data_IF_439089629479
#
_entry.id   IF_439089629479
#
_cell.length_a   1.000
_cell.length_b   1.000
_cell.length_c   1.000
_cell.angle_alpha   90.00
_cell.angle_beta   90.00
_cell.angle_gamma   90.00
#
_symmetry.space_group_name_H-M   'P 1'
#
loop_
_entity.id
_entity.type
_entity.pdbx_description
1 polymer ?
#
# COMPACT_ATOMS: atom_id res chain seq x y z
N UNK A 1 -3.21 -1.43 -37.47
CA UNK A 1 -2.83 -1.48 -36.10
C UNK A 1 -2.66 -2.65 -35.23
N UNK A 2 -1.58 -2.73 -34.74
CA UNK A 2 -1.20 -4.03 -34.74
C UNK A 2 -2.11 -4.65 -32.57
N UNK A 3 -2.60 -4.86 -33.08
CA UNK A 3 -3.73 -5.46 -31.64
C UNK A 3 -2.42 -5.58 -30.49
N UNK A 4 -2.45 -4.66 -29.78
CA UNK A 4 -1.59 -4.95 -28.29
C UNK A 4 -2.31 -6.02 -27.45
N UNK A 5 -1.74 -7.01 -27.92
CA UNK A 5 -2.45 -8.22 -26.65
C UNK A 5 -1.80 -7.47 -25.47
N UNK A 6 -2.74 -7.12 -24.64
CA UNK A 6 -2.19 -7.07 -23.03
C UNK A 6 -1.66 -7.82 -22.12
N UNK A 7 -1.15 -7.45 -20.97
CA UNK A 7 0.11 -8.10 -20.30
C UNK A 7 -0.90 -9.70 -19.96
N UNK A 8 -0.10 -10.60 -20.80
CA UNK A 8 -0.67 -12.46 -20.53
C UNK A 8 -1.09 -12.52 -19.06
N UNK A 9 -2.02 -13.67 -18.11
CA UNK A 9 -2.40 -13.78 -16.90
C UNK A 9 -1.26 -14.17 -16.69
N UNK A 10 -0.92 -13.62 -15.69
CA UNK A 10 0.53 -14.93 -14.49
C UNK A 10 -0.43 -16.22 -14.45
N UNK A 11 0.52 -17.02 -14.74
CA UNK A 11 -0.12 -18.56 -14.65
C UNK A 11 0.38 -18.92 -12.98
N UNK A 12 0.75 -18.34 -11.90
CA UNK A 12 0.69 -18.23 -11.00
C UNK A 12 -0.11 -17.40 -10.53
N UNK A 13 -0.84 -18.10 -8.95
CA UNK A 13 -1.97 -17.47 -8.50
C UNK A 13 -0.90 -16.11 -7.24
N UNK A 14 -1.72 -14.82 -7.48
CA UNK A 14 -1.19 -13.73 -6.81
C UNK A 14 -1.27 -14.20 -5.29
N UNK A 15 -0.39 -13.94 -4.44
CA UNK A 15 -0.06 -14.00 -3.21
C UNK A 15 -1.01 -13.50 -2.15
N UNK A 16 -1.91 -12.57 -3.04
CA UNK A 16 -3.27 -12.06 -2.32
C UNK A 16 -4.37 -13.18 -2.57
N UNK A 17 -4.34 -13.77 -3.20
CA UNK A 17 -5.46 -14.83 -3.32
C UNK A 17 -5.43 -16.12 -2.41
N UNK A 18 -4.10 -16.32 -2.40
CA UNK A 18 -3.78 -17.58 -1.19
C UNK A 18 -3.80 -16.82 0.22
N UNK A 19 -3.62 -15.81 0.77
CA UNK A 19 -3.73 -15.38 2.17
C UNK A 19 -5.43 -14.96 2.59
N UNK A 20 -5.34 -15.08 3.71
CA UNK A 20 -6.75 -14.21 4.33
C UNK A 20 -6.83 -12.90 4.33
N UNK A 21 -7.56 -11.95 4.02
CA UNK A 21 -7.57 -10.83 4.09
C UNK A 21 -7.42 -10.22 5.74
N UNK A 22 -7.28 -11.09 6.63
CA UNK A 22 -6.80 -10.77 8.18
C UNK A 22 -5.57 -10.97 8.11
N UNK A 23 -4.47 -12.03 7.49
CA UNK A 23 -3.15 -11.72 7.87
C UNK A 23 -2.56 -10.51 6.70
N UNK A 24 -2.94 -10.27 5.60
CA UNK A 24 -2.84 -9.66 4.75
C UNK A 24 -2.94 -7.92 5.79
N UNK A 25 -3.62 -7.63 6.22
CA UNK A 25 -4.22 -6.86 7.10
C UNK A 25 -3.10 -6.13 8.16
N UNK A 26 -3.06 -7.52 8.83
CA UNK A 26 -1.90 -7.78 9.92
C UNK A 26 -0.76 -7.21 9.65
N UNK A 27 0.19 -7.62 8.53
CA UNK A 27 1.21 -7.69 7.93
C UNK A 27 1.69 -6.32 7.40
N UNK A 28 0.33 -5.80 6.47
CA UNK A 28 0.51 -4.37 6.27
C UNK A 28 0.64 -3.32 7.51
N UNK A 29 -0.35 -3.96 8.34
CA UNK A 29 -0.15 -3.08 9.44
C UNK A 29 0.96 -2.75 10.76
N UNK A 30 2.11 -3.97 10.96
CA UNK A 30 2.80 -4.26 11.27
C UNK A 30 4.21 -3.53 10.50
N UNK A 31 3.92 -3.65 9.36
CA UNK A 31 5.36 -3.23 8.35
C UNK A 31 4.78 -1.57 8.67
N UNK A 32 3.40 -1.02 8.04
CA UNK A 32 3.15 0.41 8.18
C UNK A 32 3.06 0.71 9.33
N UNK A 33 3.28 0.59 10.85
CA UNK A 33 3.51 0.77 12.06
C UNK A 33 5.24 1.02 12.02
N UNK A 34 6.01 0.26 12.11
CA UNK A 34 7.66 0.41 11.70
C UNK A 34 7.76 1.50 11.45
N UNK A 35 7.33 2.01 9.73
CA UNK A 35 7.70 2.68 9.28
C UNK A 35 7.40 4.56 10.00
N UNK A 36 6.41 4.22 10.64
CA UNK A 36 5.75 5.39 11.30
C UNK A 36 6.84 5.80 12.26
N UNK A 37 6.86 4.55 13.39
CA UNK A 37 7.42 4.85 14.59
C UNK A 37 8.60 5.44 13.83
N UNK A 38 9.70 4.98 12.81
CA UNK A 38 10.82 5.20 12.29
C UNK A 38 10.95 6.59 12.17
N UNK A 39 9.89 7.10 11.52
CA UNK A 39 9.92 8.52 11.21
C UNK A 39 9.62 9.26 12.42
N UNK A 40 11.00 10.21 12.58
CA UNK A 40 10.88 11.26 13.65
C UNK A 40 10.24 12.35 13.08
N UNK A 41 9.46 13.00 14.16
CA UNK A 41 8.73 14.88 14.16
C UNK A 41 9.23 15.87 13.53
N UNK A 42 10.95 15.54 13.49
CA UNK A 42 11.86 16.26 12.75
C UNK A 42 11.85 16.32 11.66
N UNK A 43 11.39 15.32 10.91
CA UNK A 43 11.40 15.41 9.35
C UNK A 43 10.23 15.87 9.08
N UNK A 44 9.37 15.71 9.80
CA UNK A 44 7.79 16.24 9.11
C UNK A 44 7.89 17.83 9.11
N UNK A 45 8.63 18.40 10.12
CA UNK A 45 9.07 19.76 10.86
C UNK A 45 9.81 20.24 9.20
N UNK A 46 10.72 19.36 8.65
CA UNK A 46 11.93 20.09 7.93
C UNK A 46 10.83 19.44 6.22
N UNK A 47 10.45 19.05 6.19
CA UNK A 47 9.31 18.73 5.16
C UNK A 47 7.83 20.18 5.22
N UNK A 48 7.47 20.51 6.17
CA UNK A 48 6.46 21.36 5.90
C UNK A 48 7.43 22.84 6.04
N UNK A 49 8.11 23.07 6.52
CA UNK A 49 8.90 24.48 6.60
C UNK A 49 9.93 24.44 5.63
N UNK A 50 10.28 23.59 4.49
CA UNK A 50 10.71 23.04 3.88
C UNK A 50 12.36 22.67 3.90
N UNK A 51 12.97 22.40 3.03
CA UNK A 51 14.25 21.14 3.42
C UNK A 51 15.59 22.13 3.11
N UNK A 52 15.16 22.96 2.45
CA UNK A 52 16.50 24.45 2.33
C UNK A 52 16.56 25.17 3.51
N UNK A 53 15.67 25.08 4.49
CA UNK A 53 15.60 25.55 5.93
C UNK A 53 16.33 25.08 6.98
N UNK A 54 16.77 23.96 6.65
CA UNK A 54 17.87 22.83 7.28
C UNK A 54 19.00 21.79 6.98
N UNK A 55 19.74 22.34 6.34
CA UNK A 55 20.29 21.67 5.62
C UNK A 55 21.37 20.58 6.24
N UNK A 56 21.54 19.59 5.41
CA UNK A 56 22.40 18.18 5.93
C UNK A 56 21.34 17.78 6.89
N UNK A 57 19.83 18.17 7.12
CA UNK A 57 18.80 16.87 7.05
C UNK A 57 17.78 16.31 6.10
N UNK A 58 18.30 15.50 6.67
CA UNK A 58 17.31 14.01 5.16
C UNK A 58 16.00 14.16 5.95
N UNK A 59 14.88 13.57 5.13
CA UNK A 59 13.59 13.39 5.87
C UNK A 59 13.14 11.84 5.22
N UNK A 60 14.29 11.33 5.55
CA UNK A 60 14.47 9.61 4.08
C UNK A 60 13.48 8.68 4.94
N UNK A 61 12.69 8.67 6.41
CA UNK A 61 12.03 7.93 6.66
C UNK A 61 10.45 8.33 6.67
N UNK A 62 10.44 9.90 6.24
CA UNK A 62 9.18 10.39 5.76
C UNK A 62 8.81 10.24 4.54
N UNK A 63 10.11 10.02 3.89
CA UNK A 63 9.74 10.13 2.20
C UNK A 63 9.62 8.48 2.24
N UNK A 64 9.86 7.71 3.21
CA UNK A 64 9.83 6.16 2.75
C UNK A 64 8.35 5.60 3.30
N UNK A 65 7.59 6.85 4.10
CA UNK A 65 6.46 6.36 4.38
C UNK A 65 5.43 6.87 3.40
N UNK A 66 5.83 8.15 3.22
CA UNK A 66 4.91 8.67 1.70
C UNK A 66 4.75 8.36 0.82
N UNK A 67 6.09 7.11 0.36
CA UNK A 67 5.99 6.74 -0.92
C UNK A 67 5.16 5.03 -0.70
N UNK A 68 5.10 4.65 0.84
CA UNK A 68 4.89 3.35 1.16
C UNK A 68 3.05 3.51 0.63
N UNK A 69 2.51 4.83 0.69
CA UNK A 69 1.35 4.91 0.62
C UNK A 69 1.10 4.74 -0.82
N UNK A 70 1.51 5.53 -1.79
CA UNK A 70 1.06 5.04 -3.18
C UNK A 70 1.78 3.82 -4.21
N UNK A 71 3.10 3.01 -2.59
CA UNK A 71 2.77 1.87 -3.42
C UNK A 71 1.94 0.70 -2.93
N UNK A 72 0.87 0.83 -2.35
CA UNK A 72 0.11 0.31 -1.86
C UNK A 72 -1.45 0.72 -2.66
N UNK A 73 -1.79 1.44 -2.69
CA UNK A 73 -2.12 2.05 -3.86
C UNK A 73 -2.15 1.58 -5.06
N UNK A 74 -0.98 1.60 -5.56
CA UNK A 74 -0.78 1.17 -7.07
C UNK A 74 -0.48 -0.33 -7.02
N UNK A 75 -0.45 -1.23 -5.91
CA UNK A 75 -0.39 -2.41 -6.18
C UNK A 75 -1.53 -3.17 -6.27
N UNK A 76 -3.00 -2.20 -5.16
CA UNK A 76 -4.28 -2.39 -5.06
C UNK A 76 -4.99 -2.39 -6.91
N UNK A 77 -4.27 -0.76 -7.35
CA UNK A 77 -5.02 -0.80 -8.73
C UNK A 77 -4.66 -2.41 -9.65
N UNK A 78 -3.16 -2.03 -9.49
CA UNK A 78 -2.63 -3.32 -10.84
C UNK A 78 -2.57 -4.76 -10.42
N UNK A 79 -3.48 -5.20 -9.24
CA UNK A 79 -3.90 -6.51 -8.80
C UNK A 79 -5.52 -6.81 -9.19
N UNK A 80 -5.90 -5.09 -9.25
CA UNK A 80 -7.66 -4.77 -10.33
C UNK A 80 -7.74 -5.12 -11.44
N UNK A 81 -6.23 -4.28 -12.40
CA UNK A 81 -6.45 -4.00 -13.61
C UNK A 81 -5.68 -5.52 -14.38
N UNK A 82 -4.89 -6.63 -13.46
CA UNK A 82 -4.63 -7.84 -14.14
C UNK A 82 -5.70 -8.72 -13.84
N UNK A 83 -6.85 -8.44 -13.20
CA UNK A 83 -7.75 -9.49 -12.82
C UNK A 83 -8.29 -9.35 -14.03
N UNK A 84 -8.41 -10.74 -14.94
CA UNK A 84 -8.90 -11.18 -15.68
C UNK A 84 -10.25 -11.71 -15.67
N UNK A 85 -11.49 -11.23 -16.22
CA UNK A 85 -12.75 -11.55 -15.75
C UNK A 85 -13.54 -11.50 -14.25
N UNK A 86 -14.83 -10.37 -15.06
CA UNK A 86 -15.85 -9.77 -14.45
C UNK A 86 -15.29 -10.31 -13.34
N UNK A 87 -15.59 -11.87 -12.52
CA UNK A 87 -15.82 -12.49 -11.71
C UNK A 87 -14.86 -12.41 -10.58
N UNK A 88 -13.32 -12.31 -10.90
CA UNK A 88 -12.31 -12.59 -10.58
C UNK A 88 -11.71 -11.03 -10.27
N UNK A 89 -12.19 -10.01 -10.85
CA UNK A 89 -12.25 -8.48 -10.76
C UNK A 89 -13.34 -8.04 -9.47
N UNK A 90 -14.81 -8.33 -9.56
CA UNK A 90 -15.47 -8.66 -8.38
C UNK A 90 -14.99 -9.40 -7.10
N UNK A 91 -14.45 -10.53 -7.13
CA UNK A 91 -13.56 -10.83 -5.80
C UNK A 91 -12.47 -10.13 -5.74
N UNK A 92 -11.58 -9.92 -6.23
CA UNK A 92 -10.60 -8.96 -6.07
C UNK A 92 -10.92 -7.90 -4.95
N UNK A 93 -11.87 -6.79 -5.38
CA UNK A 93 -12.50 -5.63 -5.21
C UNK A 93 -13.09 -5.80 -3.64
N UNK A 94 -13.62 -7.05 -3.43
CA UNK A 94 -14.35 -7.00 -2.16
C UNK A 94 -13.08 -7.69 -1.13
N UNK A 95 -12.28 -8.25 -1.93
CA UNK A 95 -11.12 -8.51 -0.98
C UNK A 95 -10.20 -7.52 -0.31
N UNK A 96 -10.13 -6.35 -1.21
CA UNK A 96 -9.48 -5.31 -0.71
C UNK A 96 -10.49 -4.13 0.02
N UNK A 97 -11.72 -4.85 -0.12
CA UNK A 97 -12.60 -4.05 1.13
C UNK A 97 -12.55 -4.20 2.25
N UNK A 98 -12.44 -5.64 2.11
CA UNK A 98 -12.28 -6.56 3.45
C UNK A 98 -10.67 -6.07 4.26
N UNK A 99 -9.93 -5.89 3.80
CA UNK A 99 -8.51 -5.63 4.27
C UNK A 99 -8.34 -4.77 4.98
N UNK A 100 -8.84 -3.02 4.30
CA UNK A 100 -9.14 -1.78 4.38
C UNK A 100 -10.20 -1.99 5.14
N UNK A 101 -11.24 -2.32 5.94
CA UNK A 101 -11.98 -2.62 7.07
C UNK A 101 -11.59 -3.37 8.23
N UNK A 102 -11.09 -4.23 7.87
CA UNK A 102 -9.36 -5.15 8.71
C UNK A 102 -8.33 -3.95 9.53
N UNK A 103 -8.22 -3.07 8.70
CA UNK A 103 -6.94 -2.20 8.82
C UNK A 103 -7.80 -0.65 9.88
N UNK A 104 -8.83 -0.13 9.19
CA UNK A 104 -9.50 0.75 9.50
C UNK A 104 -9.53 0.80 11.17
N UNK A 105 -10.51 -0.47 11.24
CA UNK A 105 -10.70 -1.95 12.97
C UNK A 105 -9.56 -0.83 13.31
N UNK A 106 -8.38 -1.68 13.43
CA UNK A 106 -6.95 -1.50 13.99
C UNK A 106 -6.65 -0.38 14.30
N UNK A 107 -6.73 0.84 13.55
CA UNK A 107 -6.31 2.35 13.73
C UNK A 107 -7.05 2.80 14.94
N UNK A 108 -8.55 2.48 14.88
CA UNK A 108 -9.31 2.97 16.28
C UNK A 108 -9.03 2.18 17.24
N UNK A 109 -8.60 1.83 17.54
CA UNK A 109 -7.81 0.96 18.89
C UNK A 109 -6.64 0.80 18.88
N UNK A 110 -5.78 1.67 18.04
CA UNK A 110 -4.10 1.51 18.33
C UNK A 110 -4.20 3.60 19.03
N UNK A 111 -5.36 4.28 18.41
CA UNK A 111 -4.73 5.63 18.82
C UNK A 111 -6.41 6.28 20.15
#
# INVERSE_FOLDING_TARGET
LLQQDGPVESVHSSMIELLSSADIAQQLSIFHMQLFEATDEIELITQVFGRDQFPGRIPSNLDLLMRRFNEVQFWTTTEVLLAHGASKRVAMLKKFIKIAAQLVMKLIFVM
#
